data_IF_802464451371
#
_entry.id   IF_802464451371
#
_cell.length_a   1.000
_cell.length_b   1.000
_cell.length_c   1.000
_cell.angle_alpha   90.00
_cell.angle_beta   90.00
_cell.angle_gamma   90.00
#
_symmetry.space_group_name_H-M   'P 1'
#
loop_
_entity.id
_entity.type
_entity.pdbx_description
1 polymer ?
#
# COMPACT_ATOMS: atom_id res chain seq x y z
N UNK A 1 7.67 -11.99 9.67
CA UNK A 1 8.17 -11.48 7.95
C UNK A 1 8.77 -9.86 9.17
N UNK A 2 10.17 -9.55 8.91
CA UNK A 2 10.48 -8.40 8.47
C UNK A 2 10.26 -7.82 7.34
N UNK A 3 8.94 -6.90 7.69
CA UNK A 3 8.52 -6.34 5.73
C UNK A 3 9.73 -5.24 5.61
N UNK A 4 10.37 -4.76 5.78
CA UNK A 4 11.71 -3.55 5.88
C UNK A 4 12.68 -4.50 4.83
N UNK A 5 12.62 -5.97 4.59
CA UNK A 5 13.87 -6.64 4.08
C UNK A 5 13.46 -6.92 2.37
N UNK A 6 12.07 -6.49 2.44
CA UNK A 6 11.77 -6.40 0.37
C UNK A 6 11.34 -4.98 -0.04
N UNK A 7 11.76 -4.68 -1.28
CA UNK A 7 11.20 -3.40 -1.88
C UNK A 7 9.66 -3.13 -1.80
N UNK A 8 9.79 -2.15 -1.13
CA UNK A 8 9.00 -1.49 -0.69
C UNK A 8 8.13 -1.45 0.73
N UNK A 9 8.61 -2.47 1.94
CA UNK A 9 8.74 -2.96 2.69
C UNK A 9 8.32 -1.58 4.00
N UNK A 10 9.07 -0.85 3.45
CA UNK A 10 8.95 0.64 3.87
C UNK A 10 7.49 1.48 3.96
N UNK A 11 7.01 0.98 2.92
CA UNK A 11 5.54 1.91 2.92
C UNK A 11 4.79 0.71 3.00
N UNK A 12 4.67 -0.61 3.24
CA UNK A 12 3.74 -1.83 3.55
C UNK A 12 3.68 -1.46 5.47
N UNK A 13 5.21 -1.10 5.96
CA UNK A 13 5.20 -0.59 7.20
C UNK A 13 4.23 0.70 7.45
N UNK A 14 4.78 1.91 7.18
CA UNK A 14 4.29 2.90 7.52
C UNK A 14 2.51 2.55 7.43
N UNK A 15 1.99 1.78 6.08
CA UNK A 15 1.04 1.97 5.78
C UNK A 15 -0.16 1.27 7.10
N UNK A 16 0.75 0.43 7.73
CA UNK A 16 0.17 -0.43 8.64
C UNK A 16 0.04 0.30 9.60
N UNK A 17 1.03 1.38 10.17
CA UNK A 17 0.96 2.46 10.97
C UNK A 17 0.09 3.33 11.28
N UNK A 18 0.19 3.96 10.34
CA UNK A 18 -1.28 4.93 9.55
C UNK A 18 -2.52 4.09 9.67
N UNK A 19 -2.88 3.25 9.57
CA UNK A 19 -4.06 2.45 9.49
C UNK A 19 -4.62 2.52 11.05
N UNK A 20 -3.37 1.30 11.67
CA UNK A 20 -3.65 1.70 13.52
C UNK A 20 -3.97 3.07 13.63
N UNK A 21 -3.68 3.78 12.82
CA UNK A 21 -4.04 5.01 14.02
C UNK A 21 -5.11 6.05 13.28
N UNK A 22 -5.81 5.36 12.28
CA UNK A 22 -6.76 5.76 11.13
C UNK A 22 -6.75 6.54 10.24
N UNK A 23 -5.56 6.82 10.18
CA UNK A 23 -4.77 7.71 8.74
C UNK A 23 -5.35 7.29 7.90
N UNK A 24 -5.32 8.59 6.83
CA UNK A 24 -5.78 8.40 5.39
C UNK A 24 -4.80 8.97 4.63
N UNK A 25 -3.38 7.71 4.72
CA UNK A 25 -2.32 8.47 4.13
C UNK A 25 -2.26 7.58 2.25
N UNK A 26 -1.28 8.32 2.06
CA UNK A 26 -0.55 6.93 0.59
C UNK A 26 -0.46 5.54 0.73
N UNK A 27 0.75 5.57 1.80
CA UNK A 27 1.09 4.30 2.17
C UNK A 27 -0.38 3.51 2.85
N UNK A 28 -1.18 4.08 3.87
CA UNK A 28 -2.41 3.34 4.10
C UNK A 28 -3.48 2.79 3.29
N UNK A 29 -3.71 3.64 2.32
CA UNK A 29 -4.38 3.52 0.54
C UNK A 29 -4.13 2.17 0.37
N UNK A 30 -2.43 2.46 -0.22
CA UNK A 30 -1.98 1.28 -0.60
C UNK A 30 -2.04 -0.09 -0.09
N UNK A 31 -1.63 0.20 1.33
CA UNK A 31 -1.66 -0.88 1.98
C UNK A 31 -2.87 -1.89 1.99
N UNK A 32 -4.22 -1.06 2.31
CA UNK A 32 -5.60 -1.35 1.72
C UNK A 32 -6.00 -1.40 0.56
N UNK A 33 -4.98 -1.52 -1.12
CA UNK A 33 -5.63 -1.98 -1.92
C UNK A 33 -4.78 -3.05 -1.97
N UNK A 34 -4.03 -3.74 -1.05
CA UNK A 34 -3.09 -4.80 -1.21
C UNK A 34 -3.55 -6.23 -0.30
N UNK A 35 -4.68 -5.21 1.12
CA UNK A 35 -5.11 -6.53 1.68
C UNK A 35 -5.22 -7.48 1.77
N UNK A 36 -5.86 -8.18 0.64
CA UNK A 36 -6.24 -9.31 0.04
C UNK A 36 -5.68 -10.31 0.20
N UNK A 37 -4.62 -9.77 -0.51
CA UNK A 37 -3.08 -10.55 -0.67
C UNK A 37 -2.22 -10.53 0.33
N UNK A 38 -1.83 -9.91 1.05
CA UNK A 38 -0.84 -9.19 2.51
C UNK A 38 -1.73 -10.20 3.38
N UNK A 39 -2.90 -10.18 3.35
CA UNK A 39 -3.63 -11.45 4.22
C UNK A 39 -3.19 -12.59 4.03
N UNK A 40 -3.02 -12.92 3.07
CA UNK A 40 -2.77 -14.15 2.50
C UNK A 40 -1.49 -14.56 2.60
N UNK A 41 -0.38 -14.03 3.01
CA UNK A 41 0.97 -13.60 2.96
C UNK A 41 1.35 -13.78 4.73
N UNK A 42 0.20 -13.92 5.60
CA UNK A 42 -0.04 -13.57 6.89
C UNK A 42 0.60 -12.22 7.59
N UNK A 43 0.61 -10.97 6.91
CA UNK A 43 0.39 -9.72 6.93
C UNK A 43 -1.13 -9.25 7.33
N UNK A 44 -0.87 -9.16 8.70
CA UNK A 44 -2.29 -8.60 9.09
C UNK A 44 -2.71 -6.73 9.11
N UNK A 45 -3.40 -6.43 8.04
CA UNK A 45 -3.85 -4.76 7.82
C UNK A 45 -4.95 -4.64 8.78
N UNK A 46 -4.96 -3.41 9.71
CA UNK A 46 -5.81 -3.16 10.31
C UNK A 46 -6.79 -2.41 9.69
N UNK A 47 -8.22 -2.57 9.46
CA UNK A 47 -9.29 -1.66 9.00
C UNK A 47 -8.84 -1.08 7.77
N UNK A 48 -9.12 -1.80 6.57
CA UNK A 48 -8.88 -1.92 5.34
C UNK A 48 -9.73 -0.26 4.84
N UNK A 49 -9.47 0.46 4.38
CA UNK A 49 -10.15 1.77 3.75
C UNK A 49 -11.02 1.56 2.56
N UNK A 50 -11.97 1.96 2.68
CA UNK A 50 -12.98 1.22 1.09
C UNK A 50 -12.80 2.59 -0.15
N UNK A 51 -12.76 1.64 -0.74
CA UNK A 51 -12.55 2.22 -2.19
C UNK A 51 -11.26 2.50 -2.19
N UNK A 52 -9.88 2.07 -1.93
CA UNK A 52 -8.42 2.32 -1.29
C UNK A 52 -8.12 3.14 -3.00
N UNK A 53 -8.30 2.49 -3.96
CA UNK A 53 -8.20 2.82 -5.32
C UNK A 53 -8.25 4.19 -5.82
N UNK A 54 -9.70 4.48 -5.77
CA UNK A 54 -10.31 5.84 -6.50
C UNK A 54 -9.65 6.90 -4.92
N UNK A 55 -9.59 6.32 -3.45
CA UNK A 55 -9.31 7.62 -2.64
C UNK A 55 -7.55 7.74 -3.10
N UNK A 56 -6.90 6.95 -3.44
CA UNK A 56 -5.71 7.04 -3.68
C UNK A 56 -5.23 8.06 -4.72
N UNK A 57 -6.24 7.48 -5.86
CA UNK A 57 -5.92 8.26 -7.32
C UNK A 57 -6.41 9.95 -6.51
N UNK A 58 -7.54 10.09 -6.05
CA UNK A 58 -7.79 11.09 -5.85
C UNK A 58 -7.04 12.05 -5.33
N UNK A 59 -6.36 11.91 -4.22
CA UNK A 59 -5.39 12.26 -3.11
C UNK A 59 -3.88 12.62 -4.16
N UNK A 60 -3.74 11.58 -4.88
CA UNK A 60 -2.71 12.01 -5.83
C UNK A 60 -2.74 13.23 -6.98
N UNK A 61 -4.26 12.87 -7.62
CA UNK A 61 -4.56 14.12 -8.41
C UNK A 61 -4.51 15.32 -7.52
N UNK A 62 -5.15 15.39 -6.58
CA UNK A 62 -5.09 16.74 -6.09
C UNK A 62 -3.65 17.66 -5.38
N UNK A 63 -2.80 16.75 -5.41
CA UNK A 63 -1.55 17.21 -4.79
C UNK A 63 -0.74 17.41 -6.74
N UNK A 64 -1.08 16.55 -7.66
CA UNK A 64 -0.73 17.04 -8.78
C UNK A 64 -1.23 16.15 -10.07
N UNK A 65 -2.01 16.85 -10.55
CA UNK A 65 -2.86 16.09 -11.49
C UNK A 65 -2.10 15.62 -12.75
N UNK A 66 -0.74 16.12 -13.21
CA UNK A 66 0.15 15.49 -14.25
C UNK A 66 0.55 14.87 -14.03
N UNK A 67 0.70 14.44 -12.72
CA UNK A 67 1.79 13.46 -12.62
C UNK A 67 0.76 12.17 -11.90
N UNK A 68 -0.33 12.45 -11.38
CA UNK A 68 -1.38 11.49 -10.57
C UNK A 68 -1.29 10.41 -11.36
N UNK A 69 -1.19 9.34 -12.00
CA UNK A 69 -1.35 8.55 -13.13
C UNK A 69 0.04 7.77 -12.88
N UNK A 70 0.76 8.62 -13.51
CA UNK A 70 2.36 7.70 -13.13
C UNK A 70 2.94 7.31 -11.71
N UNK A 71 2.61 8.77 -10.62
CA UNK A 71 2.74 8.29 -9.76
C UNK A 71 1.78 7.14 -8.79
N UNK A 72 0.39 6.86 -9.01
CA UNK A 72 -0.53 5.54 -9.00
C UNK A 72 0.18 4.41 -9.45
N UNK A 73 0.81 4.47 -10.76
CA UNK A 73 1.24 3.17 -11.45
C UNK A 73 2.47 2.86 -10.57
N UNK A 74 3.10 3.95 -10.34
CA UNK A 74 4.44 3.50 -9.81
C UNK A 74 3.99 2.73 -8.26
N UNK A 75 3.45 3.21 -7.42
CA UNK A 75 2.90 2.89 -6.11
C UNK A 75 2.34 1.50 -6.24
N UNK A 76 1.23 1.07 -7.33
CA UNK A 76 1.11 -0.08 -7.42
C UNK A 76 2.12 -1.30 -7.93
N UNK A 77 3.10 -0.83 -9.03
CA UNK A 77 4.18 -1.99 -9.13
C UNK A 77 4.59 -2.21 -7.70
N UNK A 78 5.39 -1.18 -7.56
CA UNK A 78 6.02 -1.29 -5.71
C UNK A 78 5.15 -2.72 -4.41
N UNK A 79 3.98 -1.58 -4.69
CA UNK A 79 3.23 -3.13 -4.22
C UNK A 79 3.36 -4.36 -4.17
N UNK A 80 3.06 -4.37 -5.59
CA UNK A 80 3.11 -5.65 -6.48
C UNK A 80 4.39 -6.10 -5.86
N UNK A 81 5.51 -5.89 -6.20
CA UNK A 81 6.81 -5.81 -6.25
C UNK A 81 7.06 -6.50 -4.55
N UNK A 82 6.63 -6.14 -3.54
CA UNK A 82 6.84 -6.68 -2.28
C UNK A 82 5.82 -7.75 -2.22
N UNK A 83 5.09 -8.33 -2.38
CA UNK A 83 3.70 -9.03 -2.39
C UNK A 83 4.43 -10.46 -2.92
N UNK A 84 5.03 -9.69 -4.02
CA UNK A 84 5.81 -11.28 -4.65
C UNK A 84 7.31 -11.73 -4.11
N UNK A 85 7.84 -10.29 -3.63
CA UNK A 85 9.01 -10.49 -2.66
C UNK A 85 9.07 -11.63 -1.69
N UNK A 86 7.64 -11.44 -0.80
CA UNK A 86 6.86 -11.81 0.32
C UNK A 86 6.75 -13.37 0.28
N UNK A 87 5.95 -13.33 -0.84
CA UNK A 87 5.73 -14.75 -0.88
C UNK A 87 5.94 -15.94 -2.04
N UNK A 88 7.39 -15.67 -2.32
CA UNK A 88 8.64 -16.11 -2.42
C UNK A 88 9.77 -16.62 -1.50
N UNK A 89 9.47 -15.81 0.07
CA UNK A 89 10.25 -16.06 0.97
C UNK A 89 9.31 -16.93 1.89
N UNK A 90 8.09 -16.90 1.51
CA UNK A 90 6.72 -17.58 2.49
C UNK A 90 7.04 -19.21 2.71
#
# INVERSE_FOLDING_TARGET
MATAAYPGGDLIREGIDDLGQRLETIPALLVSIGAPRLSRLGITVPTPVPSPEHRLYELLHREDPATAHSRYNALIRRLVSFERAAECAS
#
